data_IF_993541744486
#
_entry.id   IF_993541744486
#
_cell.length_a   1.000
_cell.length_b   1.000
_cell.length_c   1.000
_cell.angle_alpha   90.00
_cell.angle_beta   90.00
_cell.angle_gamma   90.00
#
_symmetry.space_group_name_H-M   'P 1'
#
loop_
_entity.id
_entity.type
_entity.pdbx_description
1 polymer ?
#
# COMPACT_ATOMS: atom_id res chain seq x y z
N UNK A 1 18.06 -7.35 -0.80
CA UNK A 1 18.23 -6.00 -0.73
C UNK A 1 17.97 -4.82 -1.02
N UNK A 2 16.59 -4.38 -1.55
CA UNK A 2 16.53 -3.31 -2.93
C UNK A 2 16.04 -2.16 -2.31
N UNK A 3 15.80 -1.76 -1.36
CA UNK A 3 15.89 -0.22 -1.01
C UNK A 3 16.71 0.63 -0.80
N UNK A 4 17.93 0.11 -0.72
CA UNK A 4 18.88 0.76 -0.57
C UNK A 4 19.45 2.46 -0.98
N UNK A 5 19.38 2.28 -2.47
CA UNK A 5 19.90 3.28 -2.71
C UNK A 5 18.64 4.27 -2.81
N UNK A 6 17.68 4.34 -2.91
CA UNK A 6 16.67 5.37 -2.42
C UNK A 6 16.33 6.08 -1.29
N UNK A 7 16.39 5.45 0.11
CA UNK A 7 16.51 5.41 1.24
C UNK A 7 18.23 6.37 1.66
N UNK A 8 19.15 5.82 0.78
CA UNK A 8 20.50 7.10 1.09
C UNK A 8 20.55 8.17 0.17
N UNK A 9 19.83 8.31 -0.71
CA UNK A 9 19.80 9.24 -1.81
C UNK A 9 18.90 10.60 -1.42
N UNK A 10 17.93 10.06 -0.62
CA UNK A 10 16.94 11.54 -0.02
C UNK A 10 15.61 11.45 -1.32
N UNK A 11 15.59 10.46 -2.11
CA UNK A 11 14.92 10.60 -3.15
C UNK A 11 13.57 10.34 -2.59
N UNK A 12 12.51 11.52 -2.90
CA UNK A 12 10.67 10.30 -2.53
C UNK A 12 10.26 9.36 -3.41
N UNK A 13 9.89 8.66 -2.30
CA UNK A 13 9.20 7.28 -2.89
C UNK A 13 8.00 6.63 -2.41
N UNK A 14 7.30 6.35 -3.09
CA UNK A 14 5.84 5.40 -2.50
C UNK A 14 5.36 4.09 -3.37
N UNK A 15 5.17 3.42 -2.06
CA UNK A 15 4.83 1.78 -2.03
C UNK A 15 3.13 2.04 -2.52
N UNK A 16 3.15 1.18 -3.57
CA UNK A 16 1.37 0.74 -3.69
C UNK A 16 1.23 -0.76 -4.14
N UNK A 17 0.09 -1.05 -3.59
CA UNK A 17 0.08 -3.19 -3.82
C UNK A 17 -0.54 -2.91 -5.20
N UNK A 18 -0.12 -3.99 -5.82
CA UNK A 18 0.20 -4.41 -7.42
C UNK A 18 -0.29 -5.41 -7.51
N UNK A 19 -1.02 -5.84 -6.62
CA UNK A 19 -2.11 -6.79 -6.83
C UNK A 19 -1.57 -8.45 -5.95
N UNK A 20 -1.70 -9.54 -6.45
CA UNK A 20 -1.13 -11.06 -5.78
C UNK A 20 -0.82 -11.83 -7.07
N UNK A 21 0.34 -12.52 -6.54
CA UNK A 21 0.68 -13.47 -7.10
C UNK A 21 0.65 -15.05 -6.38
N UNK A 22 0.41 -16.04 -7.14
CA UNK A 22 0.10 -17.05 -5.97
C UNK A 22 -0.33 -17.25 -4.56
N UNK A 23 -1.57 -16.17 -4.74
CA UNK A 23 -1.98 -15.72 -3.22
C UNK A 23 -1.15 -15.39 -2.22
N UNK A 24 0.36 -14.38 -2.72
CA UNK A 24 0.72 -13.60 -2.02
C UNK A 24 0.70 -12.03 -2.24
N UNK A 25 0.35 -11.33 -1.29
CA UNK A 25 0.94 -9.63 -2.05
C UNK A 25 1.73 -9.42 -3.17
N UNK A 26 1.56 -8.62 -3.94
CA UNK A 26 2.80 -8.15 -4.09
C UNK A 26 2.64 -6.15 -4.37
N UNK A 27 3.56 -5.82 -4.37
CA UNK A 27 4.02 -4.32 -4.34
C UNK A 27 4.46 -3.74 -5.42
N UNK A 28 4.62 -2.58 -5.78
CA UNK A 28 5.39 -1.72 -6.68
C UNK A 28 5.33 -0.21 -5.99
N UNK A 29 7.12 0.06 -5.87
CA UNK A 29 7.98 0.97 -5.38
C UNK A 29 8.00 1.79 -6.36
N UNK A 30 7.80 3.44 -6.60
CA UNK A 30 7.64 4.39 -7.41
C UNK A 30 9.00 5.28 -6.55
N UNK A 31 9.49 6.04 -7.30
CA UNK A 31 10.41 7.18 -6.43
C UNK A 31 10.60 7.93 -7.63
N UNK A 32 10.87 9.49 -7.31
CA UNK A 32 10.84 10.49 -8.13
C UNK A 32 11.90 11.27 -7.75
N UNK A 33 12.59 12.30 -8.73
CA UNK A 33 13.82 13.11 -8.29
C UNK A 33 13.13 13.63 -6.99
N UNK A 34 14.12 14.53 -6.71
CA UNK A 34 13.93 15.45 -5.29
C UNK A 34 13.02 17.02 -5.51
N UNK A 35 12.26 17.28 -4.85
CA UNK A 35 11.62 18.30 -5.86
C UNK A 35 10.10 17.92 -6.58
N UNK A 36 10.34 16.61 -7.14
CA UNK A 36 9.02 16.48 -7.60
C UNK A 36 7.68 15.55 -7.04
N UNK A 37 7.58 15.69 -5.55
CA UNK A 37 7.06 15.12 -5.18
C UNK A 37 5.12 15.44 -5.52
N UNK A 38 5.04 16.27 -6.19
CA UNK A 38 3.63 16.64 -6.75
C UNK A 38 3.45 15.03 -7.92
N UNK A 39 4.24 15.19 -8.70
CA UNK A 39 4.19 14.32 -10.06
C UNK A 39 4.31 12.80 -9.50
N UNK A 40 5.24 12.70 -8.32
CA UNK A 40 5.09 11.26 -7.89
C UNK A 40 3.37 10.75 -7.15
N UNK A 41 3.05 11.61 -6.02
CA UNK A 41 1.84 11.70 -5.71
C UNK A 41 0.79 11.58 -6.78
N UNK A 42 0.53 12.31 -8.13
CA UNK A 42 -0.11 12.52 -9.31
C UNK A 42 0.31 10.99 -10.33
N UNK A 43 1.41 10.58 -10.10
CA UNK A 43 1.31 8.65 -10.95
C UNK A 43 0.73 7.89 -9.82
N UNK A 44 1.25 7.82 -8.16
CA UNK A 44 0.30 7.19 -7.27
C UNK A 44 -0.73 7.25 -7.55
N UNK A 45 -1.72 8.24 -7.69
CA UNK A 45 -2.96 8.92 -7.65
C UNK A 45 -3.89 7.65 -8.64
N UNK A 46 -3.06 8.29 -10.25
CA UNK A 46 -3.22 7.62 -11.64
C UNK A 46 -3.39 5.99 -11.17
N UNK A 47 -2.32 5.70 -10.54
CA UNK A 47 -1.59 4.20 -10.33
C UNK A 47 -2.76 3.59 -9.62
N UNK A 48 -3.48 4.08 -8.29
CA UNK A 48 -4.78 3.87 -7.67
C UNK A 48 -5.85 3.61 -8.69
N UNK A 49 -6.22 4.92 -9.22
CA UNK A 49 -7.35 5.11 -10.07
C UNK A 49 -7.84 4.11 -11.27
N UNK A 50 -6.24 3.34 -11.66
CA UNK A 50 -6.17 2.60 -12.87
C UNK A 50 -6.69 0.85 -12.60
N UNK A 51 -6.39 1.00 -11.18
CA UNK A 51 -6.15 -0.91 -10.57
C UNK A 51 -6.88 -0.63 -9.43
N UNK A 52 -8.10 -1.92 -8.85
CA UNK A 52 -8.61 -2.25 -7.62
C UNK A 52 -7.45 -3.10 -6.97
N UNK A 53 -6.50 -2.99 -6.86
CA UNK A 53 -5.55 -3.55 -5.85
C UNK A 53 -5.39 -3.07 -4.44
N UNK A 54 -5.66 -1.68 -4.39
CA UNK A 54 -6.40 -1.23 -3.18
C UNK A 54 -7.16 -2.21 -1.83
N UNK A 55 -8.15 -2.62 -2.78
CA UNK A 55 -9.56 -2.98 -2.13
C UNK A 55 -9.47 -4.32 -2.00
N UNK A 56 -8.05 -5.15 -2.18
CA UNK A 56 -8.39 -6.22 -1.78
C UNK A 56 -7.56 -6.03 -0.60
N UNK A 57 -8.06 -6.48 0.68
CA UNK A 57 -7.58 -7.05 2.21
C UNK A 57 -6.65 -8.18 1.66
N UNK A 58 -5.39 -7.60 2.45
CA UNK A 58 -3.85 -8.66 2.32
C UNK A 58 -4.97 -10.20 3.10
N UNK A 59 -4.42 -11.35 2.17
CA UNK A 59 -4.78 -12.61 2.94
C UNK A 59 -3.85 -12.63 4.22
N UNK A 60 -4.30 -12.73 5.41
CA UNK A 60 -3.62 -12.69 6.78
C UNK A 60 -3.96 -14.21 6.45
N UNK A 61 -2.92 -15.17 6.48
CA UNK A 61 -2.50 -16.43 7.14
C UNK A 61 -2.93 -16.43 8.12
N UNK A 62 -4.00 -16.49 8.91
CA UNK A 62 -4.03 -16.94 10.57
C UNK A 62 -3.26 -17.52 11.67
N UNK A 63 -2.39 -17.34 11.33
CA UNK A 63 -1.03 -18.11 11.83
C UNK A 63 -0.69 -17.35 13.45
N UNK A 64 -1.42 -18.10 14.19
CA UNK A 64 -1.21 -17.83 15.81
C UNK A 64 -1.55 -16.74 16.49
N UNK A 65 -3.62 -16.36 16.20
CA UNK A 65 -3.59 -14.71 17.01
C UNK A 65 -3.54 -15.37 18.18
N UNK A 66 -2.74 -14.73 19.39
CA UNK A 66 -2.62 -15.07 20.75
C UNK A 66 -4.55 -14.60 21.01
N UNK A 67 -5.34 -15.85 21.67
CA UNK A 67 -6.59 -15.43 21.94
C UNK A 67 -6.83 -14.59 22.23
N UNK A 68 -6.90 -13.18 22.09
CA UNK A 68 -7.39 -11.93 22.93
C UNK A 68 -7.41 -10.58 22.07
N UNK A 69 -6.96 -10.60 21.31
CA UNK A 69 -6.71 -9.51 20.27
C UNK A 69 -8.18 -9.12 19.12
N UNK A 70 -9.17 -8.40 20.18
CA UNK A 70 -10.15 -8.25 19.38
C UNK A 70 -10.30 -7.47 18.18
N UNK A 71 -10.49 -8.15 17.08
CA UNK A 71 -10.22 -7.75 15.91
C UNK A 71 -11.34 -6.75 15.92
N UNK A 72 -10.96 -5.06 15.77
CA UNK A 72 -11.94 -4.19 15.89
C UNK A 72 -11.43 -3.52 14.45
N UNK A 73 -11.91 -4.02 13.24
CA UNK A 73 -11.91 -3.20 12.08
C UNK A 73 -13.22 -3.35 11.48
N UNK A 74 -13.68 -2.53 12.64
CA UNK A 74 -15.55 -1.78 11.95
C UNK A 74 -15.68 -1.10 11.06
N UNK A 75 -15.84 -1.77 9.96
CA UNK A 75 -16.17 -0.91 8.48
C UNK A 75 -18.16 -0.82 9.24
N UNK A 76 -18.38 0.33 9.35
CA UNK A 76 -19.60 0.97 9.29
C UNK A 76 -19.99 2.07 8.47
N UNK A 77 -20.81 2.52 8.05
CA UNK A 77 -21.21 3.61 7.07
C UNK A 77 -21.29 4.50 7.81
N UNK A 78 -20.86 5.44 7.57
CA UNK A 78 -20.76 7.11 8.49
C UNK A 78 -22.11 7.63 7.60
N UNK A 79 -22.88 7.03 8.18
CA UNK A 79 -24.57 8.07 7.66
C UNK A 79 -24.51 9.37 8.81
N UNK A 80 -23.99 10.46 8.23
CA UNK A 80 -24.21 11.65 8.96
C UNK A 80 -26.03 12.29 8.68
N UNK A 81 -26.30 12.75 9.65
CA UNK A 81 -27.69 13.37 10.09
C UNK A 81 -27.46 14.36 10.72
#
# INVERSE_FOLDING_TARGET
MRTIPFSLTGQPAITLPAGFDNGLPLSIQLAARIGDEDLLCAAAHAFEQATDHATRPPFILAENTPRGVSQRFATGPRTDG
#
